data_IF_848770246552
#
_entry.id   IF_848770246552
#
_cell.length_a   1.000
_cell.length_b   1.000
_cell.length_c   1.000
_cell.angle_alpha   90.00
_cell.angle_beta   90.00
_cell.angle_gamma   90.00
#
_symmetry.space_group_name_H-M   'P 1'
#
loop_
_entity.id
_entity.type
_entity.pdbx_description
1 polymer ?
#
# COMPACT_ATOMS: atom_id res chain seq x y z
N UNK A 1 -13.06 2.97 -10.36
CA UNK A 1 -13.95 3.72 -8.89
C UNK A 1 -14.55 2.72 -8.12
N UNK A 2 -15.27 2.00 -8.17
CA UNK A 2 -15.95 1.04 -7.48
C UNK A 2 -15.48 0.35 -7.09
N UNK A 3 -14.45 -0.47 -7.78
CA UNK A 3 -13.23 -1.24 -7.76
C UNK A 3 -12.43 -0.49 -6.28
N UNK A 4 -12.02 0.48 -5.94
CA UNK A 4 -11.31 1.47 -5.25
C UNK A 4 -12.04 1.76 -4.03
N UNK A 5 -12.84 2.05 -4.29
CA UNK A 5 -14.03 2.32 -2.75
C UNK A 5 -13.82 1.23 -2.50
N UNK A 6 -14.27 -0.14 -2.98
CA UNK A 6 -14.33 -1.55 -2.59
C UNK A 6 -13.14 -2.15 -1.69
N UNK A 7 -11.91 -1.74 -2.23
CA UNK A 7 -10.69 -2.19 -1.88
C UNK A 7 -10.35 -1.69 -0.27
N UNK A 8 -10.84 0.10 -0.71
CA UNK A 8 -10.50 1.10 0.52
C UNK A 8 -11.59 0.36 1.51
N UNK A 9 -12.98 0.24 1.62
CA UNK A 9 -13.63 -0.47 2.64
C UNK A 9 -13.18 -1.69 3.23
N UNK A 10 -12.67 -2.32 2.65
CA UNK A 10 -12.04 -3.76 2.65
C UNK A 10 -10.86 -3.39 3.90
N UNK A 11 -9.95 -2.26 3.93
CA UNK A 11 -8.98 -1.78 4.59
C UNK A 11 -9.51 -1.74 6.01
N UNK A 12 -10.65 -1.59 6.28
CA UNK A 12 -11.20 -0.98 7.88
C UNK A 12 -11.33 -2.14 8.73
N UNK A 13 -10.90 -3.54 8.32
CA UNK A 13 -11.39 -4.30 9.44
C UNK A 13 -9.75 -5.18 8.94
N UNK A 14 -8.48 -5.06 8.77
CA UNK A 14 -7.44 -5.92 8.33
C UNK A 14 -7.09 -6.30 9.73
N UNK A 15 -6.69 -7.27 9.75
CA UNK A 15 -6.31 -7.85 11.26
C UNK A 15 -5.21 -8.74 11.32
N UNK A 16 -4.29 -8.78 10.21
CA UNK A 16 -3.13 -9.62 9.59
C UNK A 16 -2.41 -9.05 8.90
N UNK A 17 -1.13 -9.42 8.46
CA UNK A 17 0.07 -8.90 7.53
C UNK A 17 -0.52 -9.61 5.98
N UNK A 18 -0.79 -10.49 6.37
CA UNK A 18 -2.03 -11.15 4.96
C UNK A 18 -3.39 -10.38 4.04
N UNK A 19 -3.84 -9.98 5.14
CA UNK A 19 -4.80 -9.27 4.78
C UNK A 19 -4.63 -7.79 4.53
N UNK A 20 -3.77 -7.16 4.88
CA UNK A 20 -2.86 -5.87 4.62
C UNK A 20 -2.30 -5.79 3.05
N UNK A 21 -0.90 -6.83 2.70
CA UNK A 21 -1.21 -7.20 1.50
C UNK A 21 -1.57 -7.56 0.90
N UNK A 22 -2.51 -8.25 0.64
CA UNK A 22 -3.66 -8.65 -0.34
C UNK A 22 -3.94 -7.40 -0.42
N UNK A 23 -4.67 -5.84 0.49
CA UNK A 23 -5.65 -5.51 -0.07
C UNK A 23 -4.74 -4.31 -0.62
N UNK A 24 -3.79 -4.15 0.16
CA UNK A 24 -2.65 -3.13 -0.39
C UNK A 24 -2.60 -3.26 -2.36
N UNK A 25 -2.58 -4.54 -2.83
CA UNK A 25 -2.22 -4.92 -3.65
C UNK A 25 -3.66 -4.85 -4.79
N UNK A 26 -4.63 -4.90 -4.20
CA UNK A 26 -5.95 -4.62 -4.91
C UNK A 26 -6.16 -3.62 -4.99
N UNK A 27 -5.60 -2.56 -4.04
CA UNK A 27 -5.55 -0.70 -3.76
C UNK A 27 -5.12 -0.51 -5.28
N UNK A 28 -3.65 -0.89 -5.59
CA UNK A 28 -2.89 0.01 -6.36
C UNK A 28 -3.58 -1.11 -7.78
N UNK A 29 -3.67 -1.99 -8.37
CA UNK A 29 -4.36 -2.58 -9.40
C UNK A 29 -5.49 -2.24 -9.50
N UNK A 30 -6.75 -1.95 -8.82
CA UNK A 30 -7.97 -1.44 -9.24
C UNK A 30 -7.75 -0.07 -9.39
N UNK A 31 -6.22 0.72 -9.19
CA UNK A 31 -6.01 2.07 -9.59
C UNK A 31 -5.32 2.38 -11.03
N UNK A 32 -4.63 1.41 -11.49
CA UNK A 32 -4.00 0.64 -12.62
C UNK A 32 -5.27 0.44 -13.84
N UNK A 33 -5.95 -0.60 -13.31
CA UNK A 33 -7.13 -0.83 -14.38
C UNK A 33 -8.86 0.15 -14.74
N UNK A 34 -8.39 1.38 -13.15
CA UNK A 34 -8.74 2.34 -13.84
C UNK A 34 -8.20 3.28 -15.17
N UNK A 35 -7.53 2.88 -15.54
CA UNK A 35 -6.35 3.94 -16.30
C UNK A 35 -6.49 3.60 -17.66
N UNK A 36 -7.27 1.75 -17.70
CA UNK A 36 -7.25 1.57 -19.22
C UNK A 36 -5.98 1.13 -19.76
N UNK A 37 -4.76 1.42 -19.05
CA UNK A 37 -3.58 1.39 -19.84
C UNK A 37 -3.59 -0.05 -19.51
N UNK A 38 -3.46 -1.46 -20.44
CA UNK A 38 -2.66 -2.68 -20.38
C UNK A 38 -1.17 -2.46 -20.22
N UNK A 39 -0.33 -1.75 -20.61
CA UNK A 39 0.84 -1.79 -20.48
C UNK A 39 1.11 -1.29 -18.48
N UNK A 40 0.75 -0.38 -18.37
CA UNK A 40 0.89 0.08 -16.70
C UNK A 40 -0.12 -0.86 -15.98
N UNK A 41 -0.91 -1.46 -16.25
CA UNK A 41 -1.44 -2.83 -15.70
C UNK A 41 -0.58 -3.88 -14.99
N UNK A 42 -0.11 -4.39 -16.24
CA UNK A 42 1.06 -5.18 -16.57
C UNK A 42 2.49 -4.72 -15.48
N UNK A 43 2.52 -3.78 -15.75
CA UNK A 43 3.49 -3.21 -15.04
C UNK A 43 3.42 -2.84 -13.34
N UNK A 44 2.32 -2.31 -13.01
CA UNK A 44 1.94 -3.06 -11.72
C UNK A 44 1.63 -3.92 -11.02
N UNK A 45 1.15 -5.12 -11.91
CA UNK A 45 1.10 -7.02 -11.67
C UNK A 45 2.65 -6.92 -11.11
N UNK A 46 3.15 -7.01 -12.29
CA UNK A 46 5.17 -7.33 -12.10
C UNK A 46 5.49 -6.47 -10.76
N UNK A 47 5.69 -5.64 -11.34
CA UNK A 47 6.01 -4.98 -9.72
C UNK A 47 5.24 -5.02 -8.32
N UNK A 48 4.31 -5.46 -7.75
CA UNK A 48 3.58 -6.04 -6.73
C UNK A 48 4.41 -7.20 -6.71
N UNK A 49 4.33 -8.47 -7.29
CA UNK A 49 4.97 -9.66 -7.61
C UNK A 49 6.69 -9.59 -7.11
N UNK A 50 7.23 -8.34 -7.41
CA UNK A 50 8.61 -8.54 -7.03
C UNK A 50 8.87 -7.59 -5.76
N UNK A 51 7.79 -7.24 -5.35
CA UNK A 51 7.42 -6.37 -3.81
C UNK A 51 7.47 -7.65 -2.81
N UNK A 52 6.32 -8.91 -3.13
CA UNK A 52 6.32 -9.82 -2.45
C UNK A 52 7.37 -10.40 -1.05
N UNK A 53 8.72 -10.18 -1.93
CA UNK A 53 9.90 -10.72 -1.10
C UNK A 53 10.69 -9.99 -0.46
N UNK A 54 11.06 -8.48 -0.69
CA UNK A 54 11.69 -7.98 0.42
C UNK A 54 10.87 -6.94 1.46
N UNK A 55 9.59 -6.17 0.52
CA UNK A 55 8.92 -5.54 1.25
C UNK A 55 8.14 -6.34 2.44
N UNK A 56 7.15 -7.29 1.76
CA UNK A 56 5.96 -7.45 2.93
C UNK A 56 6.30 -8.59 3.90
N UNK A 57 7.66 -9.32 4.13
CA UNK A 57 8.57 -10.08 4.38
C UNK A 57 9.15 -9.25 5.57
N UNK A 58 9.62 -8.10 5.35
CA UNK A 58 9.94 -6.68 6.27
C UNK A 58 8.92 -6.72 7.22
N UNK A 59 7.31 -6.57 6.56
CA UNK A 59 6.12 -6.31 7.67
C UNK A 59 6.00 -7.45 8.08
N UNK A 60 6.52 -8.80 7.80
CA UNK A 60 5.38 -9.81 8.46
C UNK A 60 6.61 -9.91 9.66
N UNK A 61 7.88 -9.50 9.26
CA UNK A 61 9.28 -10.11 10.43
C UNK A 61 8.87 -8.72 11.78
N UNK A 62 8.55 -8.10 10.83
CA UNK A 62 8.01 -6.27 11.93
C UNK A 62 6.53 -6.63 13.18
N UNK A 63 5.81 -7.50 12.79
CA UNK A 63 4.73 -7.98 13.49
C UNK A 63 5.32 -9.29 14.48
N UNK A 64 6.34 -10.25 14.22
CA UNK A 64 6.62 -10.86 15.20
C UNK A 64 7.37 -10.73 16.11
N UNK A 65 8.24 -9.24 15.87
CA UNK A 65 9.53 -9.17 17.01
C UNK A 65 8.13 -7.83 17.71
N UNK A 66 6.81 -7.50 17.73
CA UNK A 66 6.91 -6.20 18.81
C UNK A 66 5.09 -6.19 19.09
N UNK A 67 5.23 -6.14 20.42
CA UNK A 67 4.46 -6.18 21.59
C UNK A 67 2.75 -6.13 21.35
N UNK A 68 2.99 -4.64 20.18
CA UNK A 68 1.91 -4.00 19.42
C UNK A 68 1.60 -4.04 18.11
N UNK A 69 0.32 -4.47 17.70
CA UNK A 69 0.21 -5.15 15.94
C UNK A 69 0.89 -3.85 15.16
N UNK A 70 1.41 -4.84 14.37
CA UNK A 70 2.85 -3.97 13.21
C UNK A 70 1.84 -3.85 12.51
N UNK A 71 0.64 -4.26 12.02
CA UNK A 71 -0.43 -3.89 11.15
C UNK A 71 -0.94 -2.74 11.50
N UNK A 72 -1.58 -2.70 12.79
CA UNK A 72 -2.71 -1.59 13.22
C UNK A 72 -1.33 -0.20 12.62
N UNK A 73 -0.01 -0.17 13.16
CA UNK A 73 0.45 1.15 13.02
C UNK A 73 0.97 1.15 11.40
N UNK A 74 1.49 -0.27 10.72
CA UNK A 74 2.25 0.14 10.01
C UNK A 74 0.61 0.52 8.62
N UNK A 75 -0.19 -0.25 9.15
CA UNK A 75 -1.12 -0.28 7.72
C UNK A 75 -2.22 0.97 8.02
N UNK A 76 -2.68 2.03 9.57
CA UNK A 76 -3.02 2.83 9.74
C UNK A 76 -2.71 4.23 8.65
N UNK A 77 -1.46 4.59 8.75
CA UNK A 77 -0.44 5.54 7.46
C UNK A 77 -0.83 5.25 6.12
N UNK A 78 -1.22 4.07 5.55
CA UNK A 78 -1.28 3.32 4.80
C UNK A 78 -2.40 3.35 4.14
N UNK A 79 -3.27 3.36 5.01
CA UNK A 79 -5.15 3.45 5.06
C UNK A 79 -5.27 5.20 4.56
N UNK A 80 -4.43 5.94 5.86
CA UNK A 80 -4.78 7.39 5.57
C UNK A 80 -4.54 7.75 3.58
N UNK A 81 -3.30 7.67 3.82
CA UNK A 81 -2.51 7.76 2.23
C UNK A 81 -3.66 7.15 1.10
N UNK A 82 -4.16 5.93 1.38
CA UNK A 82 -4.68 5.55 -0.10
C UNK A 82 -6.49 6.21 0.14
N UNK A 83 -6.52 6.44 1.26
CA UNK A 83 -8.36 7.41 1.24
C UNK A 83 -7.67 8.66 0.62
N UNK A 84 -6.41 9.65 0.79
CA UNK A 84 -6.50 10.69 0.51
C UNK A 84 -6.27 10.38 -1.24
N UNK A 85 -5.28 9.56 -1.33
CA UNK A 85 -5.41 9.52 -2.73
C UNK A 85 -6.83 9.25 -3.72
N UNK A 86 -7.62 8.71 -2.97
CA UNK A 86 -8.93 7.97 -3.86
C UNK A 86 -9.78 9.13 -3.89
N UNK A 87 -9.67 10.43 -2.33
CA UNK A 87 -10.77 11.47 -2.49
C UNK A 87 -10.00 12.44 -3.60
N UNK A 88 -8.88 12.48 -3.80
CA UNK A 88 -8.04 13.45 -4.56
C UNK A 88 -8.45 12.71 -6.44
N UNK A 89 -8.66 11.69 -6.79
CA UNK A 89 -9.01 11.04 -7.96
C UNK A 89 -10.44 11.55 -8.24
N UNK A 90 -11.68 11.39 -6.75
CA UNK A 90 -12.59 11.32 -6.99
C UNK A 90 -13.27 12.84 -7.30
N UNK A 91 -12.76 14.17 -6.63
CA UNK A 91 -12.33 15.51 -6.58
C UNK A 91 -11.97 15.75 -8.17
N UNK A 92 -10.92 14.60 -8.60
CA UNK A 92 -10.62 15.07 -10.33
C UNK A 92 -9.14 15.92 -10.05
N UNK A 93 -8.81 16.03 -9.09
CA UNK A 93 -7.63 16.86 -8.56
C UNK A 93 -6.22 16.05 -8.80
N UNK A 94 -6.06 16.13 -10.28
CA UNK A 94 -4.74 15.00 -10.86
C UNK A 94 -3.43 15.46 -9.75
N UNK A 95 -3.23 16.62 -9.65
CA UNK A 95 -1.82 17.00 -8.77
C UNK A 95 -2.12 16.67 -7.67
N UNK A 96 -3.12 16.77 -6.73
CA UNK A 96 -3.05 16.14 -5.41
C UNK A 96 -3.13 14.76 -5.29
N UNK A 97 -3.73 13.99 -6.39
CA UNK A 97 -3.69 12.81 -5.79
C UNK A 97 -1.68 11.87 -5.89
N UNK A 98 -1.42 12.93 -7.40
CA UNK A 98 0.02 12.48 -7.67
C UNK A 98 1.05 13.00 -6.31
N UNK A 99 0.42 14.05 -5.87
CA UNK A 99 1.60 14.39 -4.40
C UNK A 99 0.83 13.61 -3.06
N UNK A 100 -0.03 12.87 -3.06
CA UNK A 100 -0.77 11.79 -2.05
C UNK A 100 0.39 10.35 -2.08
N UNK A 101 0.28 9.90 -3.31
CA UNK A 101 0.80 8.63 -3.77
C UNK A 101 2.09 8.91 -3.80
N UNK A 102 3.46 10.16 -4.45
CA UNK A 102 4.60 10.53 -3.74
C UNK A 102 4.86 10.34 -2.32
N UNK A 103 3.85 10.98 -1.71
CA UNK A 103 4.16 10.70 0.12
C UNK A 103 4.10 9.29 0.70
N UNK A 104 3.02 8.55 0.11
CA UNK A 104 2.78 7.06 0.19
C UNK A 104 4.36 6.43 -0.14
N UNK A 105 4.32 6.03 -1.07
CA UNK A 105 5.63 5.30 -1.68
C UNK A 105 7.22 6.10 -0.79
N UNK A 106 6.74 7.45 -0.44
CA UNK A 106 8.21 7.71 0.24
C UNK A 106 7.89 7.18 1.62
N UNK A 107 6.47 6.86 2.45
CA UNK A 107 6.62 6.65 3.58
C UNK A 107 6.47 4.78 3.08
N UNK A 108 6.43 4.44 2.82
CA UNK A 108 7.08 2.40 2.73
C UNK A 108 8.31 2.73 2.72
N UNK A 109 8.86 3.32 1.60
CA UNK A 109 10.27 3.08 1.00
C UNK A 109 11.19 3.33 2.29
N UNK A 110 10.58 4.28 3.62
CA UNK A 110 11.34 4.71 4.62
C UNK A 110 10.95 3.84 5.61
N UNK A 111 9.95 2.92 5.87
CA UNK A 111 9.74 1.92 6.73
C UNK A 111 10.95 0.94 6.22
N UNK A 112 11.22 0.88 4.94
CA UNK A 112 11.57 -0.51 4.35
C UNK A 112 13.23 -0.22 4.70
N UNK A 113 13.61 0.77 4.59
CA UNK A 113 15.04 1.15 4.62
C UNK A 113 15.50 0.97 6.29
N UNK A 114 14.62 1.69 7.28
CA UNK A 114 14.87 1.62 8.67
C UNK A 114 14.67 0.23 9.00
N UNK A 115 13.79 -0.86 9.19
CA UNK A 115 13.63 -2.01 9.22
C UNK A 115 14.97 -2.66 8.24
N UNK A 116 14.93 -2.34 7.48
CA UNK A 116 16.51 -3.01 6.68
C UNK A 116 17.87 -3.22 7.24
N UNK A 117 18.18 -2.05 8.05
CA UNK A 117 19.33 -0.99 8.62
C UNK A 117 19.03 -1.55 10.28
N UNK A 118 17.74 -1.96 10.75
CA UNK A 118 17.90 -2.62 12.24
C UNK A 118 18.16 -3.68 12.16
N UNK A 119 17.83 -5.08 11.10
CA UNK A 119 17.49 -6.32 10.90
C UNK A 119 19.16 -6.53 10.42
N UNK A 120 19.94 -5.79 10.31
CA UNK A 120 21.41 -5.83 9.35
C UNK A 120 22.80 -5.55 10.92
N UNK A 121 21.79 -4.85 11.66
CA UNK A 121 22.64 -4.70 13.39
C UNK A 121 22.71 -5.65 14.10
#
# INVERSE_FOLDING_TARGET
LRELKSSLEQCKHIKTVDEFINVDYEFHLALAEASDNRLFIQFIKEALLKLDQPYYNIIRLAEEGDDVSSVERLFGKSYDDHEAIYEAILKSESSMARKSMINHLQAAKQKFTEYYESSHN
#
